data_IF_391844819366
#
_entry.id   IF_391844819366
#
_cell.length_a   1.000
_cell.length_b   1.000
_cell.length_c   1.000
_cell.angle_alpha   90.00
_cell.angle_beta   90.00
_cell.angle_gamma   90.00
#
_symmetry.space_group_name_H-M   'P 1'
#
loop_
_entity.id
_entity.type
_entity.pdbx_description
1 polymer ?
#
# COMPACT_ATOMS: atom_id res chain seq x y z
N UNK A 1 9.78 -6.90 -8.28
CA UNK A 1 8.72 -8.09 -7.64
C UNK A 1 7.57 -6.60 -7.97
N UNK A 2 6.89 -7.23 -9.37
CA UNK A 2 5.72 -6.54 -9.40
C UNK A 2 4.17 -6.39 -8.73
N UNK A 3 3.80 -8.34 -7.93
CA UNK A 3 2.97 -8.25 -7.27
C UNK A 3 3.33 -7.44 -5.93
N UNK A 4 4.50 -7.08 -5.40
CA UNK A 4 3.93 -6.21 -4.27
C UNK A 4 4.29 -4.74 -4.42
N UNK A 5 4.65 -4.46 -5.87
CA UNK A 5 4.30 -3.05 -6.08
C UNK A 5 2.93 -3.09 -6.38
N UNK A 6 2.13 -4.15 -6.96
CA UNK A 6 0.71 -3.69 -7.07
C UNK A 6 -0.28 -3.57 -5.78
N UNK A 7 0.47 -4.87 -5.10
CA UNK A 7 -0.28 -4.61 -3.61
C UNK A 7 -0.29 -3.05 -2.49
N UNK A 8 1.15 -2.72 -2.61
CA UNK A 8 1.89 -1.32 -2.30
C UNK A 8 0.36 -0.05 -2.71
N UNK A 9 0.46 0.08 -4.13
CA UNK A 9 -0.23 0.86 -5.28
C UNK A 9 -2.11 0.43 -4.04
N UNK A 10 -2.37 -0.63 -4.24
CA UNK A 10 -3.50 -1.04 -3.29
C UNK A 10 -3.97 -0.40 -2.31
N UNK A 11 -2.84 -0.56 -1.08
CA UNK A 11 -2.59 0.17 -0.19
C UNK A 11 -3.02 1.51 0.14
N UNK A 12 -2.15 1.89 -0.68
CA UNK A 12 -2.11 3.56 -0.70
C UNK A 12 -3.29 3.82 -1.19
N UNK A 13 -4.14 3.43 -2.43
CA UNK A 13 -4.96 4.23 -2.90
C UNK A 13 -6.02 4.28 -1.76
N UNK A 14 -6.33 2.68 -0.91
CA UNK A 14 -6.87 2.97 -0.13
C UNK A 14 -6.63 3.86 1.25
N UNK A 15 -5.42 4.24 1.62
CA UNK A 15 -4.89 5.44 2.58
C UNK A 15 -5.71 7.04 1.73
N UNK A 16 -5.71 7.01 0.21
CA UNK A 16 -5.63 8.45 -0.46
C UNK A 16 -7.64 8.51 0.20
N UNK A 17 -8.10 7.17 -0.26
CA UNK A 17 -9.38 7.62 -0.30
C UNK A 17 -9.67 7.83 1.28
N UNK A 18 -9.37 7.37 1.90
CA UNK A 18 -9.76 7.74 3.59
C UNK A 18 -9.27 9.08 3.78
N UNK A 19 -8.16 9.15 3.19
CA UNK A 19 -7.84 10.95 3.55
C UNK A 19 -8.93 11.76 3.11
N UNK A 20 -9.20 11.60 1.96
CA UNK A 20 -10.11 12.25 0.48
C UNK A 20 -11.71 12.33 1.40
N UNK A 21 -11.94 11.01 2.14
CA UNK A 21 -13.28 10.71 2.90
C UNK A 21 -13.53 11.92 3.68
N UNK A 22 -12.35 12.10 4.45
CA UNK A 22 -12.78 13.11 5.48
C UNK A 22 -11.80 14.21 5.50
N UNK A 23 -11.79 14.61 4.05
CA UNK A 23 -11.09 15.83 3.68
C UNK A 23 -9.62 16.32 4.78
N UNK A 24 -8.94 15.33 4.87
CA UNK A 24 -7.74 15.62 5.45
C UNK A 24 -7.02 15.95 4.64
N UNK A 25 -6.26 17.30 4.94
CA UNK A 25 -5.02 17.71 4.87
C UNK A 25 -3.98 17.15 5.21
N UNK A 26 -2.53 17.03 4.77
CA UNK A 26 -1.18 16.34 5.10
C UNK A 26 -0.90 16.67 6.58
N UNK A 27 -1.47 18.02 6.83
CA UNK A 27 -1.49 18.53 8.06
C UNK A 27 -2.30 17.73 8.89
N UNK A 28 -3.30 18.17 9.26
CA UNK A 28 -4.74 16.88 9.55
C UNK A 28 -4.39 15.80 10.22
N UNK A 29 -3.75 15.07 8.91
CA UNK A 29 -3.68 13.71 8.59
C UNK A 29 -2.43 13.77 9.97
N UNK A 30 -1.17 14.05 9.76
CA UNK A 30 -0.08 14.18 10.69
C UNK A 30 -0.66 14.46 11.94
N UNK A 31 -1.21 15.23 12.59
CA UNK A 31 -1.94 15.91 13.19
C UNK A 31 -2.83 14.68 14.36
N UNK A 32 -3.64 13.58 13.69
CA UNK A 32 -4.23 12.92 14.06
C UNK A 32 -3.86 11.43 14.14
N UNK A 33 -2.68 11.42 13.09
CA UNK A 33 -2.47 9.85 13.24
C UNK A 33 -0.77 9.44 14.21
N UNK A 34 0.03 11.18 14.46
CA UNK A 34 1.28 11.20 14.14
C UNK A 34 2.13 10.27 12.99
N UNK A 35 1.79 10.29 11.83
CA UNK A 35 2.56 9.91 11.09
C UNK A 35 3.16 11.48 10.18
N UNK A 36 4.33 10.73 10.25
CA UNK A 36 5.29 12.18 9.65
C UNK A 36 4.01 12.63 8.74
N UNK A 37 4.52 14.13 7.86
CA UNK A 37 3.73 14.45 6.60
C UNK A 37 4.49 14.01 5.58
N UNK A 38 5.30 13.93 5.52
CA UNK A 38 6.29 13.86 4.52
C UNK A 38 5.63 12.51 3.99
N UNK A 39 5.42 10.96 4.92
CA UNK A 39 4.81 10.22 3.97
C UNK A 39 3.27 10.32 3.63
N UNK A 40 2.69 11.27 3.86
CA UNK A 40 1.37 11.11 2.97
C UNK A 40 1.32 12.01 1.59
N UNK A 41 2.24 12.74 1.83
CA UNK A 41 2.51 13.63 0.49
C UNK A 41 3.56 12.65 0.01
N UNK A 42 4.14 11.58 -0.02
CA UNK A 42 5.03 10.42 -0.76
C UNK A 42 3.74 9.64 -1.37
N UNK A 43 3.00 9.18 -0.54
CA UNK A 43 1.69 8.54 -1.17
C UNK A 43 0.53 8.55 -2.04
N UNK A 44 0.37 9.74 -1.66
CA UNK A 44 -0.13 11.09 -2.98
C UNK A 44 0.13 11.48 -4.07
N UNK A 45 1.52 11.67 -3.84
CA UNK A 45 2.61 11.40 -4.92
C UNK A 45 2.66 10.10 -6.03
N UNK A 46 2.23 8.56 -4.91
CA UNK A 46 2.89 7.79 -5.88
C UNK A 46 4.12 7.23 -5.79
N UNK A 47 5.04 7.92 -4.65
CA UNK A 47 6.38 7.90 -4.44
C UNK A 47 6.40 6.47 -3.18
N UNK A 48 6.23 5.49 -3.56
CA UNK A 48 5.99 3.97 -2.99
C UNK A 48 7.01 3.11 -2.45
N UNK A 49 8.08 3.80 -3.21
CA UNK A 49 9.66 3.02 -2.97
C UNK A 49 9.63 2.40 -1.97
N UNK A 50 9.76 3.22 -1.15
CA UNK A 50 10.96 3.07 0.69
C UNK A 50 9.80 2.56 1.56
N UNK A 51 8.19 2.62 1.23
CA UNK A 51 7.29 2.12 1.81
C UNK A 51 7.09 0.22 2.15
N UNK A 52 7.16 -0.07 3.17
CA UNK A 52 7.34 -1.22 3.33
C UNK A 52 5.84 -1.58 3.24
N UNK A 53 4.90 -2.95 3.21
CA UNK A 53 3.51 -3.11 3.18
C UNK A 53 3.31 -2.80 4.55
N UNK A 54 4.19 -3.33 5.82
CA UNK A 54 3.58 -3.23 6.99
C UNK A 54 3.44 -1.64 7.88
N UNK A 55 4.22 -0.34 7.16
CA UNK A 55 3.97 0.64 6.88
C UNK A 55 2.92 1.13 6.49
N UNK A 56 2.55 0.57 5.01
CA UNK A 56 1.13 1.11 4.90
C UNK A 56 0.16 1.09 5.32
N UNK A 57 0.24 -0.45 6.24
CA UNK A 57 -1.10 -1.22 7.07
C UNK A 57 -1.00 -0.01 8.00
N UNK A 58 0.41 0.03 8.69
CA UNK A 58 -0.28 0.83 10.13
C UNK A 58 -0.92 2.25 9.97
N UNK A 59 -0.56 2.78 8.42
CA UNK A 59 -1.18 3.90 8.20
C UNK A 59 -2.71 4.10 8.62
N UNK A 60 -3.04 2.67 7.46
CA UNK A 60 -4.48 2.62 7.77
C UNK A 60 -4.65 2.68 8.70
N UNK A 61 -4.34 1.40 9.99
CA UNK A 61 -4.80 1.20 11.11
C UNK A 61 -5.12 2.79 12.28
N UNK A 62 -4.08 3.33 11.88
CA UNK A 62 -3.67 4.91 12.90
C UNK A 62 -5.12 6.10 12.00
N UNK A 63 -5.59 5.92 10.50
CA UNK A 63 -6.40 6.66 10.07
C UNK A 63 -7.77 6.04 10.91
N UNK A 64 -7.71 5.02 11.71
CA UNK A 64 -9.32 4.13 12.07
C UNK A 64 -9.94 3.01 11.32
N UNK A 65 -9.37 2.10 10.59
CA UNK A 65 -9.47 1.32 9.21
C UNK A 65 -9.26 0.15 9.91
N UNK A 66 -9.25 -1.34 9.33
CA UNK A 66 -8.59 -2.62 9.27
C UNK A 66 -8.13 -3.12 8.10
N UNK A 67 -6.91 -2.86 7.98
CA UNK A 67 -6.91 -4.23 6.99
C UNK A 67 -7.05 -6.06 6.87
N UNK A 68 -8.18 -6.28 6.03
CA UNK A 68 -8.63 -7.91 5.98
C UNK A 68 -7.47 -8.39 4.66
N UNK A 69 -6.91 -9.57 5.26
CA UNK A 69 -6.33 -10.00 4.12
C UNK A 69 -6.45 -11.43 3.54
N UNK A 70 -6.65 -11.63 2.26
CA UNK A 70 -6.51 -13.17 1.84
C UNK A 70 -5.87 -13.33 0.65
N UNK A 71 -4.65 -14.32 0.89
CA UNK A 71 -3.74 -14.66 -0.24
C UNK A 71 -4.38 -16.24 -1.02
N UNK A 72 -3.99 -16.04 -2.18
CA UNK A 72 -3.90 -16.81 -3.28
C UNK A 72 -2.96 -16.95 -3.59
N UNK A 73 -2.50 -18.60 -3.60
CA UNK A 73 -1.14 -18.70 -4.05
C UNK A 73 -1.62 -19.88 -5.51
N UNK A 74 -0.67 -19.29 -6.65
CA UNK A 74 -0.90 -19.94 -7.35
C UNK A 74 0.50 -20.56 -8.56
N UNK A 75 0.64 -21.27 -8.87
CA UNK A 75 1.99 -21.96 -9.06
C UNK A 75 1.90 -21.39 -10.32
N UNK A 76 2.86 -20.83 -11.16
CA UNK A 76 3.60 -20.03 -12.09
C UNK A 76 3.80 -20.90 -12.60
N UNK A 77 2.95 -21.03 -13.98
CA UNK A 77 3.59 -22.29 -14.87
C UNK A 77 4.80 -21.44 -15.70
N UNK A 78 5.70 -22.25 -14.99
CA UNK A 78 7.13 -22.29 -15.46
C UNK A 78 6.98 -22.81 -16.76
N UNK A 79 7.15 -22.06 -17.61
CA UNK A 79 7.32 -22.65 -19.48
C UNK A 79 7.80 -24.16 -19.22
N UNK A 80 7.36 -24.61 -19.59
CA UNK A 80 8.06 -26.04 -20.13
C UNK A 80 9.08 -26.00 -20.94
N UNK A 81 9.87 -26.31 -20.08
CA UNK A 81 11.65 -26.69 -20.61
C UNK A 81 10.93 -27.53 -21.68
N UNK A 82 10.84 -27.38 -22.86
CA UNK A 82 11.11 -28.77 -24.29
C UNK A 82 12.22 -28.76 -23.98
N UNK A 83 12.02 -30.42 -23.62
CA UNK A 83 13.96 -31.45 -23.61
C UNK A 83 14.03 -30.90 -25.01
N UNK A 84 15.23 -30.41 -25.30
CA UNK A 84 15.79 -30.36 -26.77
C UNK A 84 16.61 -32.06 -26.68
N UNK A 85 15.41 -32.59 -27.90
CA UNK A 85 16.52 -33.64 -28.35
C UNK A 85 17.30 -33.25 -29.66
#
# INVERSE_FOLDING_TARGET
NPDLKQFKAILAAEIIKALDREHLSVRKAHARTGIAAADFSRIRNADLGRFTVDRLMSIINRLGSRVEVAVKVRRSTATHHAPML
#
